data_IF_152210392523
#
_entry.id   IF_152210392523
#
_cell.length_a   1.000
_cell.length_b   1.000
_cell.length_c   1.000
_cell.angle_alpha   90.00
_cell.angle_beta   90.00
_cell.angle_gamma   90.00
#
_symmetry.space_group_name_H-M   'P 1'
#
loop_
_entity.id
_entity.type
_entity.pdbx_description
1 polymer ?
#
# COMPACT_ATOMS: atom_id res chain seq x y z
N UNK A 1 35.94 -30.84 -24.86
CA UNK A 1 35.57 -29.26 -25.52
C UNK A 1 34.04 -29.80 -25.57
N UNK A 2 32.91 -30.41 -25.78
CA UNK A 2 31.81 -30.48 -25.69
C UNK A 2 30.97 -30.18 -24.68
N UNK A 3 31.59 -30.98 -23.71
CA UNK A 3 30.96 -30.72 -21.90
C UNK A 3 31.10 -28.96 -21.99
N UNK A 4 31.56 -28.41 -22.00
CA UNK A 4 32.05 -26.78 -20.88
C UNK A 4 30.98 -26.23 -22.70
N UNK A 5 30.85 -26.72 -23.90
CA UNK A 5 29.82 -25.60 -24.29
C UNK A 5 28.02 -26.20 -23.85
N UNK A 6 27.84 -27.48 -23.73
CA UNK A 6 26.86 -27.57 -22.98
C UNK A 6 26.42 -27.03 -21.22
N UNK A 7 27.50 -26.85 -20.63
CA UNK A 7 27.48 -25.77 -19.30
C UNK A 7 27.36 -24.63 -19.95
N UNK A 8 27.82 -24.07 -20.76
CA UNK A 8 27.89 -22.05 -21.13
C UNK A 8 26.29 -22.40 -22.36
N UNK A 9 25.59 -23.05 -22.47
CA UNK A 9 24.45 -23.27 -23.13
C UNK A 9 23.32 -22.74 -21.51
N UNK A 10 23.89 -24.27 -20.81
CA UNK A 10 22.86 -24.26 -19.55
C UNK A 10 22.97 -22.83 -18.67
N UNK A 11 24.02 -22.10 -18.81
CA UNK A 11 24.24 -20.85 -17.92
C UNK A 11 23.62 -19.63 -18.23
N UNK A 12 23.76 -19.92 -20.12
CA UNK A 12 23.03 -18.51 -20.75
C UNK A 12 21.89 -18.73 -21.05
N UNK A 13 20.81 -20.18 -20.89
CA UNK A 13 19.66 -20.57 -20.37
C UNK A 13 18.88 -19.93 -18.95
N UNK A 14 20.01 -20.40 -17.79
CA UNK A 14 20.14 -20.14 -16.76
C UNK A 14 19.38 -18.83 -16.16
N UNK A 15 20.78 -17.90 -16.98
CA UNK A 15 20.68 -16.37 -16.59
C UNK A 15 19.61 -15.73 -17.38
N UNK A 16 19.31 -16.45 -19.10
CA UNK A 16 17.79 -15.28 -19.57
C UNK A 16 16.36 -15.91 -18.82
N UNK A 17 16.49 -16.95 -18.35
CA UNK A 17 15.67 -17.53 -17.42
C UNK A 17 15.05 -16.96 -16.19
N UNK A 18 16.69 -16.59 -15.28
CA UNK A 18 16.32 -15.64 -14.28
C UNK A 18 15.68 -13.78 -14.15
N UNK A 19 16.73 -13.56 -15.64
CA UNK A 19 16.13 -12.10 -15.90
C UNK A 19 14.59 -11.75 -16.38
N UNK A 20 14.25 -13.01 -16.75
CA UNK A 20 12.58 -12.90 -17.25
C UNK A 20 11.57 -13.10 -16.20
N UNK A 21 12.30 -13.58 -14.60
CA UNK A 21 11.17 -13.42 -13.53
C UNK A 21 10.48 -12.05 -13.55
N UNK A 22 9.85 -11.59 -13.76
CA UNK A 22 8.82 -10.57 -12.95
C UNK A 22 9.57 -9.93 -11.75
N UNK A 23 10.18 -9.19 -11.73
CA UNK A 23 10.54 -8.70 -9.96
C UNK A 23 9.44 -8.29 -10.08
N UNK A 24 9.16 -8.58 -8.43
CA UNK A 24 7.67 -8.49 -7.60
C UNK A 24 7.61 -7.20 -7.12
N UNK A 25 7.10 -6.50 -8.31
CA UNK A 25 6.01 -4.90 -8.38
C UNK A 25 5.65 -4.93 -6.90
N UNK A 26 6.04 -4.36 -5.50
CA UNK A 26 5.50 -4.18 -4.60
C UNK A 26 4.54 -2.98 -5.00
N UNK A 27 3.27 -2.85 -6.24
CA UNK A 27 2.32 -2.23 -5.69
C UNK A 27 1.69 -1.66 -4.29
N UNK A 28 1.05 -0.89 -4.50
CA UNK A 28 0.33 -0.68 -3.27
C UNK A 28 -0.83 -1.63 -3.29
N UNK A 29 -1.21 -2.16 -4.51
CA UNK A 29 -1.62 -2.82 -4.61
C UNK A 29 -1.85 -4.12 -3.80
N UNK A 30 -0.22 -4.58 -3.01
CA UNK A 30 -0.23 -6.05 -2.43
C UNK A 30 -0.38 -5.67 -0.96
N UNK A 31 -0.71 -4.87 -0.23
CA UNK A 31 -1.27 -4.72 0.70
C UNK A 31 -2.68 -5.67 1.32
N UNK A 32 -2.40 -6.89 1.56
CA UNK A 32 -3.10 -7.91 2.02
C UNK A 32 -3.51 -7.72 3.70
N UNK A 33 -2.70 -7.28 4.37
CA UNK A 33 -2.82 -7.01 5.94
C UNK A 33 -2.61 -6.20 6.22
N UNK A 34 -3.25 -5.67 7.93
CA UNK A 34 -2.99 -4.49 8.86
C UNK A 34 -3.02 -5.26 9.86
N UNK A 35 -1.56 -4.26 10.83
CA UNK A 35 -1.99 -5.02 12.24
C UNK A 35 -2.77 -4.24 12.92
N UNK A 36 -3.40 -4.53 13.86
CA UNK A 36 -3.68 -3.29 14.66
C UNK A 36 -3.96 -4.28 16.26
N UNK A 37 -3.61 -3.13 16.81
CA UNK A 37 -3.84 -4.18 18.74
C UNK A 37 -3.57 -4.88 19.04
N UNK A 38 -2.49 -4.98 17.96
CA UNK A 38 -1.81 -6.93 17.97
C UNK A 38 -2.34 -8.15 17.30
N UNK A 39 -3.31 -7.98 16.73
CA UNK A 39 -4.56 -8.20 15.76
C UNK A 39 -4.10 -7.98 14.31
N UNK A 40 -3.88 -9.48 13.53
CA UNK A 40 -3.56 -9.31 11.75
C UNK A 40 -5.25 -9.48 11.24
N UNK A 41 -5.44 -8.28 10.26
CA UNK A 41 -6.52 -7.72 9.77
C UNK A 41 -6.31 -8.07 8.31
N UNK A 42 -6.64 -9.49 7.38
CA UNK A 42 -6.73 -9.16 6.30
C UNK A 42 -7.69 -8.23 5.20
N UNK A 43 -7.12 -7.42 4.61
CA UNK A 43 -7.45 -6.14 4.11
C UNK A 43 -8.02 -6.00 2.87
N UNK A 44 -8.63 -5.80 2.04
CA UNK A 44 -8.64 -4.92 0.61
C UNK A 44 -8.64 -4.06 0.23
N UNK A 45 -7.99 -2.78 -0.51
CA UNK A 45 -8.00 -1.50 -0.40
C UNK A 45 -8.95 -0.65 -1.64
N UNK A 46 -9.22 -0.02 -1.30
CA UNK A 46 -10.10 0.81 -1.61
C UNK A 46 -9.73 2.15 -1.87
N UNK A 47 -8.99 2.85 -2.67
CA UNK A 47 -7.71 3.84 -3.39
C UNK A 47 -8.70 4.81 -4.67
N UNK A 48 -9.64 3.87 -5.03
CA UNK A 48 -10.31 4.60 -5.84
C UNK A 48 -11.49 5.24 -5.59
N UNK A 49 -12.19 6.32 -6.12
CA UNK A 49 -13.86 6.53 -6.02
C UNK A 49 -14.42 5.62 -6.27
N UNK A 50 -14.34 4.33 -7.47
CA UNK A 50 -15.03 3.77 -7.52
C UNK A 50 -15.14 2.90 -6.75
N UNK A 51 -13.78 1.91 -6.33
CA UNK A 51 -13.53 1.19 -5.21
C UNK A 51 -14.53 1.48 -3.81
N UNK A 52 -14.29 2.63 -3.57
CA UNK A 52 -14.66 3.33 -2.07
C UNK A 52 -16.30 3.65 -2.10
N UNK A 53 -16.80 3.64 -3.36
CA UNK A 53 -18.10 3.87 -3.42
C UNK A 53 -18.92 2.50 -3.70
N UNK A 54 -18.27 1.64 -4.34
CA UNK A 54 -18.56 0.17 -4.24
C UNK A 54 -18.59 -0.19 -2.93
N UNK A 55 -17.47 -0.16 -2.17
CA UNK A 55 -17.24 -0.73 -0.73
C UNK A 55 -17.15 -2.00 -0.34
N UNK A 56 -17.96 -2.72 0.63
CA UNK A 56 -18.24 -4.30 0.51
C UNK A 56 -19.76 -4.65 -0.32
N UNK A 57 -20.56 -3.83 -1.46
CA UNK A 57 -21.15 -4.35 -1.60
C UNK A 57 -21.22 -5.56 -2.82
N UNK A 58 -22.06 -6.24 -2.86
CA UNK A 58 -22.05 -7.33 -3.82
C UNK A 58 -21.18 -8.56 -3.13
N UNK A 59 -20.32 -8.66 -2.07
CA UNK A 59 -20.33 -9.56 -1.01
C UNK A 59 -21.16 -10.83 -0.69
N UNK A 60 -21.18 -12.19 -1.05
CA UNK A 60 -21.91 -12.85 0.17
C UNK A 60 -21.64 -12.76 1.38
N UNK A 61 -20.70 -12.50 2.39
CA UNK A 61 -20.00 -12.58 3.41
C UNK A 61 -18.85 -12.27 3.21
N UNK A 62 -18.06 -11.32 4.86
CA UNK A 62 -17.27 -11.03 5.08
C UNK A 62 -17.20 -12.20 6.50
N UNK A 63 -16.08 -12.54 6.75
CA UNK A 63 -15.45 -13.44 7.33
C UNK A 63 -14.36 -12.65 8.95
N UNK A 64 -14.68 -13.00 9.66
CA UNK A 64 -13.91 -12.55 11.13
C UNK A 64 -12.32 -12.72 10.76
N UNK A 65 -12.05 -11.45 10.95
CA UNK A 65 -10.81 -10.67 11.06
C UNK A 65 -10.46 -10.32 9.44
N UNK A 66 -11.29 -9.95 8.60
CA UNK A 66 -11.71 -9.55 7.67
C UNK A 66 -12.23 -8.19 7.38
N UNK A 67 -11.71 -7.28 6.27
CA UNK A 67 -12.63 -5.55 6.18
C UNK A 67 -11.90 -5.47 5.10
N UNK A 68 -12.26 -3.62 4.97
CA UNK A 68 -12.01 -3.02 3.77
C UNK A 68 -11.26 -1.95 4.28
N UNK A 69 -10.02 -1.33 3.35
CA UNK A 69 -9.31 -0.05 4.26
C UNK A 69 -9.63 0.76 2.88
N UNK A 70 -10.15 1.89 3.42
CA UNK A 70 -10.16 3.20 2.89
C UNK A 70 -9.29 3.64 2.71
N UNK A 71 -8.61 4.75 1.93
CA UNK A 71 -7.69 5.28 1.68
C UNK A 71 -8.31 6.49 0.93
N UNK A 72 -8.05 7.59 1.15
CA UNK A 72 -8.61 9.14 1.05
C UNK A 72 -7.16 9.98 1.04
N UNK A 73 -6.74 9.87 -0.37
CA UNK A 73 -5.43 10.78 -0.44
C UNK A 73 -6.11 12.37 -0.38
N UNK A 74 -5.22 12.95 0.60
CA UNK A 74 -5.68 14.42 1.26
C UNK A 74 -4.78 14.96 0.18
N UNK A 75 -4.39 15.96 -0.45
CA UNK A 75 -3.65 16.47 -0.82
C UNK A 75 -2.68 17.90 -0.28
N UNK A 76 -3.25 17.69 1.12
CA UNK A 76 -2.95 18.47 2.12
C UNK A 76 -1.63 18.14 2.67
N UNK A 77 -0.88 18.42 1.80
CA UNK A 77 0.75 18.44 2.69
C UNK A 77 1.53 19.31 2.64
N UNK A 78 0.90 20.73 2.52
CA UNK A 78 1.49 22.16 2.16
C UNK A 78 1.32 23.04 3.50
N UNK A 79 0.24 22.70 4.53
CA UNK A 79 -0.22 23.32 5.31
C UNK A 79 0.37 22.57 7.29
N UNK A 80 1.48 22.49 7.26
CA UNK A 80 2.11 22.58 8.26
C UNK A 80 3.51 23.42 8.77
N UNK A 81 3.76 23.95 8.46
CA UNK A 81 5.31 25.31 8.57
C UNK A 81 5.18 26.48 8.95
N UNK A 82 3.67 26.93 8.87
CA UNK A 82 3.21 28.43 9.61
C UNK A 82 2.28 28.35 10.54
N UNK A 83 2.55 27.79 11.99
CA UNK A 83 2.46 28.27 13.36
C UNK A 83 3.82 28.06 13.91
N UNK A 84 4.95 29.13 13.65
CA UNK A 84 5.58 29.70 14.43
C UNK A 84 4.70 30.99 14.46
N UNK A 85 5.34 32.11 15.28
CA UNK A 85 4.59 33.41 15.62
C UNK A 85 3.04 33.62 15.68
N UNK A 86 2.28 33.25 16.35
CA UNK A 86 2.29 34.40 17.79
C UNK A 86 1.48 33.94 19.01
N UNK A 87 2.30 33.75 19.93
CA UNK A 87 1.95 33.98 21.27
C UNK A 87 1.55 35.28 21.60
N UNK A 88 0.55 35.79 21.30
CA UNK A 88 0.36 37.19 21.70
C UNK A 88 -1.41 37.69 21.40
N UNK A 89 -1.59 37.64 22.35
CA UNK A 89 -2.43 38.54 22.61
C UNK A 89 -3.92 38.23 22.11
N UNK A 90 -4.85 36.98 22.88
CA UNK A 90 -6.78 37.53 23.39
C UNK A 90 -6.66 37.54 25.10
N UNK A 91 -6.53 38.90 25.40
CA UNK A 91 -7.07 38.71 27.12
C UNK A 91 -9.03 38.68 26.80
N UNK A 92 -9.76 38.36 28.01
CA UNK A 92 -10.84 39.36 28.18
C UNK A 92 -11.73 39.27 26.89
N UNK A 93 -12.88 38.26 26.90
CA UNK A 93 -14.14 38.52 26.79
C UNK A 93 -15.25 37.79 27.46
N UNK A 94 -16.55 38.37 27.97
CA UNK A 94 -17.44 38.18 29.36
C UNK A 94 -18.14 36.97 29.32
N UNK A 95 -18.56 36.61 30.56
CA UNK A 95 -19.60 35.70 30.63
C UNK A 95 -20.76 36.06 30.39
#
# INVERSE_FOLDING_TARGET
>A
MKKYFFILIIFILATGFLVTLPGGNLTPESIRYVKVAGQRIRVDLAISPEAQTKGLAGRTGLSEGEGMLFIFLDERNEFSDRHHLDHGKYAGGPC
#
